data_IF_540252824169
#
_entry.id   IF_540252824169
#
_cell.length_a   1.000
_cell.length_b   1.000
_cell.length_c   1.000
_cell.angle_alpha   90.00
_cell.angle_beta   90.00
_cell.angle_gamma   90.00
#
_symmetry.space_group_name_H-M   'P 1'
#
loop_
_entity.id
_entity.type
_entity.pdbx_description
1 polymer ?
#
# COMPACT_ATOMS: atom_id res chain seq x y z
N UNK A 1 4.05 -9.61 50.38
CA UNK A 1 3.27 -8.94 49.13
C UNK A 1 2.19 -9.26 48.75
N UNK A 2 1.21 -8.28 49.40
CA UNK A 2 -0.30 -8.39 48.85
C UNK A 2 -0.31 -8.42 47.02
N UNK A 3 -1.01 -9.22 46.89
CA UNK A 3 -1.48 -9.65 45.55
C UNK A 3 -3.14 -9.30 45.28
N UNK A 4 -3.76 -8.55 44.12
CA UNK A 4 -4.77 -8.41 43.78
C UNK A 4 -5.24 -9.33 43.27
N UNK A 5 -6.22 -10.30 43.61
CA UNK A 5 -6.97 -10.94 42.54
C UNK A 5 -8.03 -10.89 42.07
N UNK A 6 -8.05 -10.38 40.81
CA UNK A 6 -9.48 -10.13 40.26
C UNK A 6 -9.81 -10.71 38.46
N UNK A 7 -10.87 -10.65 38.22
CA UNK A 7 -10.83 -10.87 36.90
C UNK A 7 -10.90 -9.65 35.79
N UNK A 8 -11.67 -8.53 36.73
CA UNK A 8 -11.94 -7.43 35.83
C UNK A 8 -11.48 -6.04 36.91
N UNK A 9 -10.78 -5.11 36.37
CA UNK A 9 -10.70 -3.64 36.95
C UNK A 9 -11.28 -2.87 36.22
N UNK A 10 -12.96 -2.19 37.00
CA UNK A 10 -13.52 -1.24 36.40
C UNK A 10 -13.20 0.44 37.08
N UNK A 11 -13.11 1.35 36.45
CA UNK A 11 -14.02 2.31 36.79
C UNK A 11 -15.45 2.84 37.50
N UNK A 12 -15.47 2.85 38.55
CA UNK A 12 -17.40 2.97 39.04
C UNK A 12 -17.75 3.65 38.05
N UNK A 13 -17.59 4.86 37.92
CA UNK A 13 -18.52 5.81 36.14
C UNK A 13 -18.40 4.96 35.22
N UNK A 14 -17.43 3.91 34.70
CA UNK A 14 -17.73 3.32 33.40
C UNK A 14 -18.65 2.45 33.42
N UNK A 15 -19.23 2.36 32.39
CA UNK A 15 -20.55 1.06 32.22
C UNK A 15 -19.74 0.15 31.84
N UNK A 16 -18.79 -0.02 31.04
CA UNK A 16 -17.91 -1.56 30.87
C UNK A 16 -16.18 -1.62 31.42
N UNK A 17 -15.93 -2.90 31.48
CA UNK A 17 -14.66 -3.32 31.86
C UNK A 17 -13.26 -2.28 31.88
N UNK A 18 -12.81 -1.32 32.76
CA UNK A 18 -11.76 -0.92 31.63
C UNK A 18 -10.54 -1.91 31.68
N UNK A 19 -10.62 -2.89 31.99
CA UNK A 19 -9.28 -3.98 32.07
C UNK A 19 -10.08 -5.37 32.62
N UNK A 20 -9.73 -6.31 31.52
CA UNK A 20 -10.05 -7.63 31.56
C UNK A 20 -8.91 -8.46 31.35
N UNK A 21 -8.94 -9.53 32.64
CA UNK A 21 -7.65 -10.98 32.68
C UNK A 21 -8.46 -11.84 31.99
N UNK A 22 -7.61 -12.47 31.24
CA UNK A 22 -8.04 -13.81 30.12
C UNK A 22 -7.63 -14.76 31.09
N UNK A 23 -8.25 -16.05 31.11
CA UNK A 23 -7.92 -17.12 32.16
C UNK A 23 -6.61 -18.13 31.26
N UNK A 24 -6.24 -17.44 30.42
CA UNK A 24 -5.00 -17.86 29.67
C UNK A 24 -3.70 -16.48 30.27
N UNK A 25 -3.90 -15.88 30.77
CA UNK A 25 -2.97 -14.62 31.32
C UNK A 25 -2.94 -13.58 30.24
N UNK A 26 -3.56 -13.88 29.67
CA UNK A 26 -4.18 -12.04 28.65
C UNK A 26 -4.49 -11.39 29.25
N UNK A 27 -4.75 -10.03 28.77
CA UNK A 27 -4.92 -8.80 29.25
C UNK A 27 -5.63 -8.24 27.88
N UNK A 28 -7.04 -7.39 28.03
CA UNK A 28 -7.62 -7.52 27.19
C UNK A 28 -8.06 -5.72 27.82
N UNK A 29 -7.61 -4.84 27.13
CA UNK A 29 -7.37 -3.36 27.35
C UNK A 29 -8.66 -2.76 26.31
N UNK A 30 -9.60 -2.34 26.69
CA UNK A 30 -10.55 -1.87 25.53
C UNK A 30 -10.44 -0.58 24.99
N UNK A 31 -9.59 0.38 25.73
CA UNK A 31 -9.49 1.89 25.26
C UNK A 31 -8.19 1.99 26.21
N UNK A 32 -6.94 2.30 25.54
CA UNK A 32 -5.71 2.64 26.57
C UNK A 32 -5.86 3.89 26.06
N UNK A 33 -6.41 5.08 26.52
CA UNK A 33 -5.74 6.56 26.21
C UNK A 33 -4.43 7.09 27.48
N UNK A 34 -3.45 7.19 26.72
CA UNK A 34 -2.57 6.92 27.09
C UNK A 34 -1.06 7.56 25.90
N UNK A 35 -0.73 8.64 26.76
CA UNK A 35 0.38 9.25 25.79
C UNK A 35 1.82 8.22 25.53
N UNK A 36 2.36 7.44 26.41
CA UNK A 36 2.78 6.27 25.81
C UNK A 36 2.62 4.96 26.74
N UNK A 37 2.79 4.16 25.42
CA UNK A 37 2.69 2.69 25.71
C UNK A 37 4.48 2.17 26.23
N UNK A 38 4.72 1.87 27.38
CA UNK A 38 6.03 1.09 27.67
C UNK A 38 6.13 -0.08 27.70
N UNK A 39 6.34 -0.75 26.24
CA UNK A 39 6.33 -2.37 26.16
C UNK A 39 6.86 -2.99 25.41
N UNK A 40 7.99 -4.22 25.13
CA UNK A 40 8.94 -4.64 24.53
C UNK A 40 8.05 -5.18 23.06
N UNK A 41 6.41 -4.55 22.95
CA UNK A 41 5.84 -4.96 21.96
C UNK A 41 4.92 -4.30 21.30
N UNK A 42 5.09 -3.04 20.94
CA UNK A 42 3.92 -2.15 20.54
C UNK A 42 3.78 -3.01 19.03
N UNK A 43 3.20 -3.30 18.89
CA UNK A 43 3.20 -3.82 17.33
C UNK A 43 2.45 -2.67 16.50
N UNK A 44 3.04 -1.36 15.88
CA UNK A 44 1.94 -0.76 14.67
C UNK A 44 1.66 -1.73 14.27
N UNK A 45 0.55 -1.65 13.74
CA UNK A 45 -0.22 -2.62 13.05
C UNK A 45 -0.06 -2.43 11.31
N UNK A 46 0.69 -3.64 10.80
CA UNK A 46 0.57 -3.50 9.71
C UNK A 46 -0.88 -4.09 9.11
N UNK A 47 -1.62 -3.47 8.64
CA UNK A 47 -2.66 -4.08 8.14
C UNK A 47 -2.90 -4.27 6.79
N UNK A 48 -3.21 -5.18 6.25
CA UNK A 48 -3.52 -6.44 4.72
C UNK A 48 -5.12 -5.47 4.24
N UNK A 49 -4.78 -4.65 3.43
CA UNK A 49 -6.30 -4.79 2.35
C UNK A 49 -6.60 -6.00 1.68
N UNK A 50 -7.76 -6.25 0.95
CA UNK A 50 -8.09 -7.09 0.31
C UNK A 50 -8.10 -7.35 -1.17
N UNK A 51 -7.62 -8.69 -1.40
CA UNK A 51 -6.79 -8.83 -2.70
C UNK A 51 -7.86 -8.66 -3.73
N UNK A 52 -7.69 -8.28 -4.45
CA UNK A 52 -8.45 -7.72 -5.96
C UNK A 52 -7.89 -8.61 -6.93
N UNK A 53 -8.78 -9.22 -7.92
CA UNK A 53 -8.55 -10.26 -9.00
C UNK A 53 -8.18 -8.76 -9.80
N UNK A 54 -7.20 -8.74 -10.55
CA UNK A 54 -6.89 -7.97 -11.76
C UNK A 54 -7.24 -8.52 -13.55
N UNK A 55 -8.52 -8.77 -13.55
CA UNK A 55 -9.35 -10.07 -14.55
C UNK A 55 -10.02 -8.58 -15.83
N UNK A 56 -10.40 -7.54 -15.00
CA UNK A 56 -11.27 -7.07 -16.10
C UNK A 56 -10.70 -5.27 -15.51
N UNK A 57 -11.67 -4.76 -16.40
CA UNK A 57 -11.56 -2.56 -16.19
C UNK A 57 -10.20 -2.36 -16.58
N UNK A 58 -9.86 -0.60 -16.51
CA UNK A 58 -8.89 -0.03 -17.04
C UNK A 58 -7.99 0.19 -15.88
N UNK A 59 -8.74 -0.28 -14.36
CA UNK A 59 -8.17 0.28 -13.17
C UNK A 59 -8.60 -0.55 -12.39
N UNK A 60 -7.75 -0.45 -11.17
CA UNK A 60 -8.25 -1.21 -9.93
C UNK A 60 -7.61 -0.20 -9.04
N UNK A 61 -8.58 0.09 -8.23
CA UNK A 61 -8.71 1.46 -7.10
C UNK A 61 -8.66 0.60 -5.56
N UNK A 62 -7.96 1.12 -4.78
CA UNK A 62 -7.78 0.65 -3.51
C UNK A 62 -8.28 2.28 -2.50
N UNK A 63 -9.78 1.83 -1.85
CA UNK A 63 -9.66 3.51 -1.17
C UNK A 63 -9.72 3.42 0.42
N UNK A 64 -10.32 4.31 0.63
CA UNK A 64 -10.26 4.39 2.36
C UNK A 64 -8.77 4.08 2.87
N UNK A 65 -8.10 4.57 2.90
CA UNK A 65 -6.91 4.03 3.17
C UNK A 65 -6.87 5.21 4.46
N UNK A 66 -6.09 4.75 5.75
CA UNK A 66 -6.45 6.08 6.37
C UNK A 66 -5.24 6.79 6.89
N UNK A 67 -5.67 7.99 7.20
CA UNK A 67 -4.96 9.56 7.12
C UNK A 67 -3.38 8.92 8.30
N UNK A 68 -3.74 8.37 9.26
CA UNK A 68 -2.44 7.58 9.82
C UNK A 68 -1.39 7.19 8.99
N UNK A 69 -1.68 6.12 7.92
CA UNK A 69 -0.81 5.25 7.11
C UNK A 69 0.06 6.39 6.70
N UNK A 70 1.39 5.79 6.58
CA UNK A 70 2.84 6.80 6.31
C UNK A 70 3.60 5.84 5.39
N UNK A 71 2.97 4.65 5.44
CA UNK A 71 3.59 3.34 4.11
C UNK A 71 3.07 2.60 2.91
N UNK A 72 2.76 2.41 2.17
CA UNK A 72 2.02 1.62 1.64
C UNK A 72 2.70 1.04 0.59
N UNK A 73 2.44 -0.95 0.88
CA UNK A 73 3.08 -1.73 -0.27
C UNK A 73 1.53 -2.13 -0.99
N UNK A 74 2.18 -1.89 -2.54
CA UNK A 74 1.56 -2.68 -3.35
C UNK A 74 2.07 -4.05 -3.61
N UNK A 75 1.57 -5.02 -3.72
CA UNK A 75 1.59 -6.08 -4.61
C UNK A 75 1.30 -6.86 -5.52
N UNK A 76 1.74 -6.91 -6.43
CA UNK A 76 1.54 -7.69 -8.01
C UNK A 76 2.16 -9.14 -7.61
N UNK A 77 0.42 -10.33 -8.28
CA UNK A 77 0.57 -11.23 -8.24
C UNK A 77 0.26 -11.86 -9.91
N UNK A 78 1.53 -12.06 -10.52
CA UNK A 78 0.50 -12.50 -11.88
C UNK A 78 0.18 -11.37 -13.33
N UNK A 79 0.22 -10.07 -12.92
CA UNK A 79 -1.11 -8.90 -13.50
C UNK A 79 -0.23 -8.73 -14.84
N UNK A 80 -1.21 -8.92 -15.34
CA UNK A 80 -1.50 -8.17 -17.16
C UNK A 80 -2.24 -7.64 -17.40
N UNK A 81 -1.90 -6.51 -18.57
CA UNK A 81 -3.03 -5.82 -19.59
C UNK A 81 -2.99 -6.37 -20.89
N UNK A 82 -4.24 -6.23 -21.68
CA UNK A 82 -4.57 -6.71 -23.00
C UNK A 82 -3.80 -5.58 -24.16
N UNK A 83 -3.08 -4.82 -23.51
CA UNK A 83 -1.97 -3.46 -24.59
C UNK A 83 -0.63 -3.47 -24.10
N UNK A 84 0.02 -2.23 -24.82
CA UNK A 84 1.47 -1.89 -24.27
C UNK A 84 1.97 -1.20 -24.08
N UNK A 85 0.51 -0.05 -22.78
CA UNK A 85 1.29 0.98 -22.47
C UNK A 85 1.47 0.83 -21.08
N UNK A 86 2.60 1.35 -20.55
CA UNK A 86 3.08 0.96 -19.09
C UNK A 86 2.18 1.01 -17.85
N UNK A 87 1.94 0.25 -17.03
CA UNK A 87 1.04 0.67 -15.84
C UNK A 87 2.03 1.29 -15.24
N UNK A 88 0.90 2.02 -14.63
CA UNK A 88 1.24 3.00 -13.57
C UNK A 88 0.31 3.10 -12.22
N UNK A 89 1.20 3.80 -10.98
CA UNK A 89 0.32 3.89 -9.95
C UNK A 89 0.18 5.18 -9.84
N UNK A 90 -1.25 5.93 -9.15
CA UNK A 90 -1.00 6.97 -8.87
C UNK A 90 -2.28 6.91 -7.80
N UNK A 91 -1.79 8.38 -6.97
CA UNK A 91 -1.99 8.59 -5.39
C UNK A 91 -3.27 9.76 -5.46
N UNK A 92 -3.48 9.92 -4.38
CA UNK A 92 -4.01 11.30 -3.66
C UNK A 92 -5.02 11.60 -2.81
N UNK A 93 -5.42 12.96 -2.37
CA UNK A 93 -6.54 12.57 -1.43
C UNK A 93 -7.82 13.04 -2.39
N UNK A 94 -8.90 12.12 -1.95
CA UNK A 94 -10.23 12.61 -2.35
C UNK A 94 -10.56 12.08 -3.98
N UNK A 95 -9.38 12.42 -4.41
CA UNK A 95 -9.46 11.96 -6.26
C UNK A 95 -7.76 12.04 -6.23
N UNK A 96 -7.63 10.82 -7.40
CA UNK A 96 -6.29 10.71 -7.68
C UNK A 96 -5.62 11.71 -8.42
N UNK A 97 -4.52 12.21 -8.18
CA UNK A 97 -3.63 12.96 -8.89
C UNK A 97 -2.73 12.35 -9.78
N UNK A 98 -3.28 13.20 -11.17
CA UNK A 98 -2.90 12.66 -12.41
C UNK A 98 -1.83 13.15 -13.04
N UNK A 99 -0.80 14.08 -12.35
CA UNK A 99 0.36 15.19 -12.72
C UNK A 99 1.33 15.38 -11.75
N UNK A 100 2.27 16.25 -11.89
CA UNK A 100 3.15 16.49 -10.96
C UNK A 100 4.03 15.45 -10.66
N UNK A 101 3.88 13.92 -10.62
CA UNK A 101 5.02 13.16 -10.61
C UNK A 101 6.35 12.93 -11.32
N UNK A 102 7.20 12.70 -10.62
CA UNK A 102 8.49 12.69 -11.20
C UNK A 102 9.20 11.30 -11.00
N UNK A 103 8.74 10.60 -11.91
CA UNK A 103 9.60 9.06 -12.03
C UNK A 103 10.01 8.74 -13.20
N UNK A 104 11.31 7.25 -12.88
CA UNK A 104 11.16 6.77 -14.18
C UNK A 104 11.52 5.08 -13.34
N UNK A 105 11.22 4.47 -14.28
CA UNK A 105 11.58 3.04 -14.31
C UNK A 105 12.61 2.59 -15.54
N UNK A 106 12.99 1.52 -15.42
CA UNK A 106 14.18 0.57 -16.08
C UNK A 106 14.00 -0.35 -16.23
N UNK A 107 14.05 -1.58 -17.35
CA UNK A 107 13.39 -2.43 -17.36
C UNK A 107 15.12 -3.62 -17.65
N UNK A 108 15.52 -4.60 -16.88
CA UNK A 108 16.80 -5.22 -17.04
C UNK A 108 16.47 -6.34 -18.06
N UNK A 109 16.80 -6.54 -19.57
CA UNK A 109 16.71 -7.63 -20.10
C UNK A 109 17.44 -7.69 -21.46
N UNK A 110 17.73 -8.70 -22.21
CA UNK A 110 18.98 -8.59 -22.76
C UNK A 110 18.91 -7.11 -23.66
N UNK A 111 17.93 -6.47 -23.85
CA UNK A 111 18.14 -4.66 -23.97
C UNK A 111 17.77 -3.84 -23.06
N UNK A 112 18.02 -3.08 -22.15
CA UNK A 112 17.86 -2.55 -21.23
C UNK A 112 16.89 -0.56 -21.68
N UNK A 113 15.64 -1.05 -21.33
CA UNK A 113 14.82 -0.09 -21.56
C UNK A 113 14.42 1.01 -20.45
N UNK A 114 14.48 2.50 -20.89
CA UNK A 114 14.40 3.31 -20.22
C UNK A 114 13.16 4.61 -20.17
N UNK A 115 11.80 4.55 -19.03
CA UNK A 115 10.61 5.28 -19.43
C UNK A 115 10.55 6.07 -18.18
N UNK A 116 9.83 6.90 -18.42
CA UNK A 116 9.36 8.24 -17.22
C UNK A 116 8.30 8.73 -17.36
N UNK A 117 7.62 8.86 -16.60
CA UNK A 117 6.00 9.63 -16.33
C UNK A 117 5.79 10.75 -15.45
N UNK A 118 4.93 11.36 -15.99
CA UNK A 118 4.63 12.57 -15.35
C UNK A 118 3.53 12.62 -14.46
N UNK A 119 2.54 11.25 -14.30
CA UNK A 119 1.37 11.03 -14.29
C UNK A 119 0.64 10.36 -13.41
N UNK A 120 1.55 9.34 -13.00
CA UNK A 120 1.78 8.48 -12.13
C UNK A 120 3.18 7.99 -11.88
N UNK A 121 3.79 6.99 -10.74
CA UNK A 121 4.65 6.12 -10.62
C UNK A 121 4.71 4.74 -11.63
N UNK A 122 5.44 4.92 -12.76
CA UNK A 122 5.50 4.39 -13.82
C UNK A 122 5.76 2.92 -13.49
N UNK A 123 5.88 2.06 -13.98
CA UNK A 123 6.48 0.54 -14.01
C UNK A 123 6.47 0.16 -15.80
N UNK A 124 8.33 0.26 -15.85
CA UNK A 124 8.71 -0.47 -17.16
C UNK A 124 8.41 -2.09 -17.44
N UNK A 125 7.22 -2.47 -17.66
CA UNK A 125 6.50 -3.26 -18.13
C UNK A 125 5.46 -3.48 -18.78
N UNK A 126 5.92 -3.38 -20.93
CA UNK A 126 5.28 -2.82 -21.61
C UNK A 126 4.55 -4.41 -22.01
N UNK A 127 3.74 -4.86 -22.52
CA UNK A 127 3.82 -6.27 -23.43
C UNK A 127 2.52 -6.63 -22.87
N UNK A 128 1.43 -7.40 -23.38
CA UNK A 128 -0.04 -7.85 -23.48
C UNK A 128 0.00 -9.71 -22.56
N UNK A 129 1.29 -10.04 -23.23
CA UNK A 129 1.39 -11.13 -22.31
C UNK A 129 2.56 -11.04 -21.02
N UNK A 130 3.29 -10.19 -20.46
CA UNK A 130 4.19 -10.06 -19.74
C UNK A 130 2.98 -10.28 -17.71
N UNK A 131 3.71 -10.75 -17.20
CA UNK A 131 3.08 -11.43 -16.25
C UNK A 131 3.97 -10.59 -14.82
N UNK A 132 3.33 -9.42 -14.53
CA UNK A 132 3.83 -8.81 -13.33
C UNK A 132 3.87 -9.33 -12.10
N UNK A 133 4.49 -9.80 -11.92
CA UNK A 133 5.15 -9.68 -9.95
C UNK A 133 5.87 -9.19 -9.28
N UNK A 134 5.72 -8.70 -8.09
CA UNK A 134 6.45 -8.20 -6.98
C UNK A 134 5.61 -7.09 -5.96
N UNK A 135 6.78 -5.85 -6.25
CA UNK A 135 6.03 -4.64 -5.01
C UNK A 135 6.70 -3.49 -5.58
N UNK A 136 5.76 -2.49 -5.33
CA UNK A 136 5.99 -0.90 -5.30
C UNK A 136 6.25 -0.72 -3.21
N UNK A 137 6.76 0.30 -3.11
CA UNK A 137 6.44 0.70 -2.00
C UNK A 137 6.62 2.20 -2.33
N UNK A 138 5.12 2.80 -1.38
CA UNK A 138 5.16 4.17 -1.51
C UNK A 138 5.56 5.11 0.12
N UNK A 139 6.07 5.73 0.26
CA UNK A 139 6.90 6.32 1.75
C UNK A 139 6.31 7.43 1.75
N UNK A 140 5.67 8.14 2.57
CA UNK A 140 5.67 9.34 3.13
C UNK A 140 7.08 10.20 3.86
N UNK A 141 7.65 10.90 2.65
CA UNK A 141 8.61 11.62 3.39
C UNK A 141 8.47 12.86 4.09
N UNK A 142 7.31 13.53 4.15
CA UNK A 142 7.16 14.61 4.72
C UNK A 142 5.97 15.35 4.51
N UNK A 143 4.98 15.85 4.92
CA UNK A 143 3.74 16.68 4.68
C UNK A 143 2.34 15.75 3.92
N UNK A 144 2.72 16.62 2.82
CA UNK A 144 2.12 15.78 1.61
C UNK A 144 3.50 15.20 0.47
N UNK A 145 4.32 14.85 0.38
CA UNK A 145 5.19 14.05 -0.09
C UNK A 145 5.71 12.85 -0.41
N UNK A 146 5.12 12.16 -0.89
CA UNK A 146 5.58 10.95 -0.92
C UNK A 146 6.96 9.88 -1.88
N UNK A 147 7.41 9.29 -1.85
CA UNK A 147 8.70 8.74 -2.45
C UNK A 147 8.15 7.20 -2.60
N UNK A 148 8.09 6.65 -4.35
CA UNK A 148 8.19 5.27 -4.83
C UNK A 148 9.72 4.86 -4.76
N UNK A 149 9.29 3.47 -4.41
CA UNK A 149 10.27 2.29 -5.27
C UNK A 149 9.63 1.06 -5.47
N UNK A 150 10.59 0.46 -6.75
CA UNK A 150 10.06 -0.87 -6.83
C UNK A 150 10.53 -2.16 -7.45
N UNK A 151 10.26 -2.91 -7.49
CA UNK A 151 10.95 -4.31 -7.97
C UNK A 151 10.06 -5.34 -8.24
N UNK A 152 10.23 -5.10 -9.39
CA UNK A 152 9.06 -6.05 -10.06
C UNK A 152 9.73 -7.46 -11.43
N UNK A 153 9.56 -8.67 -11.43
CA UNK A 153 9.56 -9.33 -12.48
C UNK A 153 8.64 -9.39 -13.46
N UNK A 154 8.99 -9.00 -14.54
CA UNK A 154 8.49 -8.88 -16.28
C UNK A 154 7.82 -10.21 -16.57
N UNK A 155 8.77 -10.29 -16.91
CA UNK A 155 8.53 -11.71 -17.39
C UNK A 155 9.52 -13.15 -16.97
N UNK A 156 9.96 -14.18 -18.05
CA UNK A 156 10.91 -15.24 -17.25
C UNK A 156 12.32 -14.69 -17.52
N UNK A 157 12.44 -13.79 -18.15
CA UNK A 157 14.10 -13.20 -18.42
C UNK A 157 14.00 -11.07 -18.55
N UNK A 158 13.11 -10.82 -17.66
CA UNK A 158 13.06 -9.32 -17.94
C UNK A 158 12.83 -9.40 -16.05
N UNK A 159 13.16 -8.17 -15.35
CA UNK A 159 12.92 -7.59 -14.28
C UNK A 159 12.69 -5.70 -14.47
N UNK A 160 11.90 -5.10 -13.77
CA UNK A 160 12.06 -3.51 -14.10
C UNK A 160 11.94 -3.07 -12.70
N UNK A 161 12.35 -2.08 -12.71
CA UNK A 161 12.85 -1.38 -11.23
C UNK A 161 12.76 0.27 -11.32
N UNK A 162 12.30 1.03 -10.43
CA UNK A 162 12.06 2.35 -10.37
C UNK A 162 11.88 2.97 -9.49
N UNK A 163 11.56 4.72 -9.23
CA UNK A 163 11.50 5.49 -8.25
C UNK A 163 10.99 6.75 -8.59
N UNK A 164 10.22 7.34 -8.05
CA UNK A 164 9.71 8.52 -8.38
C UNK A 164 9.97 9.51 -6.58
N UNK A 165 8.90 10.65 -6.90
CA UNK A 165 8.16 10.90 -5.96
C UNK A 165 6.72 12.08 -6.51
N UNK A 166 6.43 12.28 -5.48
CA UNK A 166 5.25 13.53 -5.83
C UNK A 166 4.16 14.31 -4.59
N UNK A 167 4.45 15.25 -4.80
CA UNK A 167 3.43 16.08 -3.69
C UNK A 167 2.01 16.00 -3.94
N UNK A 168 1.29 15.30 -2.90
CA UNK A 168 -0.25 15.14 -3.49
C UNK A 168 -0.81 16.42 -2.48
N UNK A 169 -1.91 16.79 -2.79
CA UNK A 169 -2.83 18.27 -2.13
C UNK A 169 -3.22 18.03 -0.89
N UNK A 170 -3.15 16.73 -0.50
CA UNK A 170 -3.51 16.46 0.89
C UNK A 170 -3.24 14.74 1.59
N UNK A 171 -3.57 14.34 3.02
CA UNK A 171 -3.57 12.82 2.99
C UNK A 171 -4.16 12.14 2.19
N UNK A 172 -3.04 11.54 1.82
CA UNK A 172 -3.26 10.13 1.23
C UNK A 172 -4.39 9.27 1.90
N UNK A 173 -5.66 9.57 0.76
CA UNK A 173 -6.87 7.98 1.06
C UNK A 173 -7.18 6.75 0.37
N UNK A 174 -6.50 7.19 -1.54
CA UNK A 174 -6.82 6.61 -2.22
C UNK A 174 -5.44 6.06 -3.24
N UNK A 175 -5.40 4.93 -3.69
CA UNK A 175 -4.45 3.95 -5.09
C UNK A 175 -4.59 3.88 -5.86
N UNK A 176 -4.34 3.83 -7.00
CA UNK A 176 -4.81 3.30 -7.94
C UNK A 176 -3.64 3.12 -8.83
N UNK A 177 -3.91 1.24 -9.99
CA UNK A 177 -2.96 0.99 -10.39
C UNK A 177 -3.97 1.16 -11.85
N UNK A 178 -3.29 1.89 -12.95
CA UNK A 178 -3.90 1.93 -14.09
C UNK A 178 -2.51 2.05 -15.00
N UNK A 179 -3.08 2.19 -16.43
CA UNK A 179 -2.12 2.45 -17.83
C UNK A 179 -1.93 3.87 -17.84
N UNK A 180 -0.67 3.75 -18.47
CA UNK A 180 -0.49 5.47 -18.86
C UNK A 180 -1.35 6.17 -19.73
N UNK A 181 -2.03 5.25 -20.63
CA UNK A 181 -2.92 5.55 -22.25
C UNK A 181 -4.40 5.42 -20.83
N UNK A 182 -4.22 5.18 -20.20
CA UNK A 182 -5.80 4.95 -19.21
C UNK A 182 -6.69 3.82 -19.80
N UNK A 183 -6.31 3.55 -21.16
CA UNK A 183 -7.48 2.33 -22.07
C UNK A 183 -7.23 0.82 -22.11
N UNK A 184 -5.99 0.45 -21.37
CA UNK A 184 -5.43 -0.93 -21.64
C UNK A 184 -6.03 -1.53 -20.48
N UNK A 185 -7.03 -2.73 -20.96
CA UNK A 185 -7.86 -3.69 -19.87
C UNK A 185 -6.83 -4.46 -19.22
N UNK A 186 -6.72 -4.63 -17.96
CA UNK A 186 -6.51 -5.23 -16.81
C UNK A 186 -7.46 -6.96 -17.50
N UNK A 187 -6.43 -8.05 -17.33
CA UNK A 187 -6.71 -9.29 -18.32
C UNK A 187 -6.49 -10.54 -16.88
N UNK A 188 -5.36 -10.47 -15.87
CA UNK A 188 -4.81 -11.35 -15.71
C UNK A 188 -4.12 -11.28 -14.32
N UNK A 189 -4.25 -12.08 -13.21
CA UNK A 189 -3.71 -11.61 -12.18
C UNK A 189 -4.45 -10.81 -10.82
N UNK A 190 -3.86 -10.53 -10.06
CA UNK A 190 -4.43 -10.21 -8.41
C UNK A 190 -3.40 -8.90 -8.22
N UNK A 191 -3.92 -7.76 -7.14
CA UNK A 191 -3.25 -6.90 -6.43
C UNK A 191 -3.60 -6.59 -5.04
N UNK A 192 -3.03 -6.28 -4.43
CA UNK A 192 -3.21 -6.28 -2.85
C UNK A 192 -2.51 -5.49 -2.09
N UNK A 193 -2.71 -4.50 -1.07
CA UNK A 193 -2.04 -3.55 -0.71
C UNK A 193 -1.79 -4.17 1.26
N UNK A 194 -0.98 -3.72 1.42
CA UNK A 194 -0.59 -3.47 2.73
C UNK A 194 -0.48 -2.12 3.05
N UNK A 195 -0.14 -1.81 4.34
CA UNK A 195 -0.41 -0.51 5.01
C UNK A 195 0.02 -0.11 6.20
N UNK A 196 0.74 0.87 6.30
CA UNK A 196 1.50 0.94 8.03
C UNK A 196 1.91 2.07 8.25
N UNK A 197 1.90 2.92 9.60
CA UNK A 197 2.19 4.17 10.16
C UNK A 197 2.56 4.16 11.76
#
# INVERSE_FOLDING_TARGET
MSTLQTTNLKNPSSGSNNIVLGTDGSTTITTLNGTTITGTSVRGGITSGTAVASTSGTSIDFTSIPSWVKRVTIMFNGVSTNGTSFPQVQIGPGSFTTSGYNSTATSAAATVGTTSATSGFVMRASGATNLISGQMILTLVSGNNWASSHMLKVSTSEVAFGAGDVSISGSLDRVRITTVNGTDAFDAGSINILYEG
#
